data_IF_480048514933
#
_entry.id   IF_480048514933
#
_cell.length_a   1.000
_cell.length_b   1.000
_cell.length_c   1.000
_cell.angle_alpha   90.00
_cell.angle_beta   90.00
_cell.angle_gamma   90.00
#
_symmetry.space_group_name_H-M   'P 1'
#
loop_
_entity.id
_entity.type
_entity.pdbx_description
1 polymer ?
#
# COMPACT_ATOMS: atom_id res chain seq x y z
N UNK A 1 32.43 -4.37 22.52
CA UNK A 1 33.15 -3.08 23.06
C UNK A 1 33.13 -2.17 22.17
N UNK A 2 32.87 -0.90 22.89
CA UNK A 2 32.71 0.57 22.52
C UNK A 2 33.96 0.96 22.12
N UNK A 3 34.53 0.79 21.07
CA UNK A 3 35.51 1.79 20.49
C UNK A 3 35.25 3.39 20.85
N UNK A 4 36.48 3.82 21.59
CA UNK A 4 36.60 5.31 21.88
C UNK A 4 36.57 6.10 20.64
N UNK A 5 35.62 6.69 20.30
CA UNK A 5 35.41 7.94 19.17
C UNK A 5 36.94 8.69 19.71
N UNK A 6 37.96 9.27 18.65
CA UNK A 6 38.44 10.28 18.89
C UNK A 6 38.06 11.15 18.67
N UNK A 7 38.35 12.56 19.24
CA UNK A 7 38.07 13.81 18.14
C UNK A 7 38.86 14.30 16.99
N UNK A 8 39.39 13.36 16.79
CA UNK A 8 40.12 13.52 15.24
C UNK A 8 39.23 12.61 13.98
N UNK A 9 38.81 11.62 14.78
CA UNK A 9 38.08 10.59 13.93
C UNK A 9 36.80 11.78 13.77
N UNK A 10 36.33 12.31 15.01
CA UNK A 10 34.90 12.93 14.65
C UNK A 10 34.57 14.32 13.45
N UNK A 11 35.90 15.24 13.68
CA UNK A 11 36.42 15.98 12.71
C UNK A 11 36.60 15.14 11.06
N UNK A 12 37.13 14.22 11.01
CA UNK A 12 37.61 13.67 9.62
C UNK A 12 36.74 12.70 9.13
N UNK A 13 34.80 12.69 10.05
CA UNK A 13 34.34 12.22 9.51
C UNK A 13 33.34 13.15 8.58
N UNK A 14 33.72 14.18 9.47
CA UNK A 14 32.70 15.98 8.91
C UNK A 14 33.56 16.33 7.53
N UNK A 15 34.82 16.23 7.32
CA UNK A 15 35.43 16.54 6.21
C UNK A 15 34.94 15.58 4.78
N UNK A 16 35.31 14.36 5.08
CA UNK A 16 34.65 13.63 4.56
C UNK A 16 33.05 14.00 3.38
N UNK A 17 32.00 14.29 4.53
CA UNK A 17 30.92 14.85 3.78
C UNK A 17 30.85 15.66 3.21
N UNK A 18 32.62 16.54 3.02
CA UNK A 18 32.18 18.03 2.26
C UNK A 18 32.71 17.68 0.81
N UNK A 19 33.39 16.47 0.62
CA UNK A 19 33.93 15.85 -0.61
C UNK A 19 32.94 15.11 -1.42
N UNK A 20 31.24 14.45 -0.95
CA UNK A 20 30.66 13.92 -1.58
C UNK A 20 30.12 14.64 -2.47
N UNK A 21 29.91 14.30 -3.49
CA UNK A 21 29.01 14.38 -4.40
C UNK A 21 27.91 14.76 -4.27
N UNK A 22 27.29 16.33 -3.90
CA UNK A 22 25.35 15.97 -3.76
C UNK A 22 24.50 15.74 -5.24
N UNK A 23 23.86 14.90 -5.28
CA UNK A 23 23.17 14.73 -6.36
C UNK A 23 22.07 15.47 -6.81
N UNK A 24 22.34 16.60 -7.72
CA UNK A 24 21.90 17.50 -7.95
C UNK A 24 20.48 17.40 -9.28
N UNK A 25 21.06 16.30 -9.79
CA UNK A 25 19.62 15.59 -10.49
C UNK A 25 18.69 15.62 -9.69
N UNK A 26 17.58 16.12 -9.41
CA UNK A 26 16.19 16.08 -9.00
C UNK A 26 15.74 15.07 -9.91
N UNK A 27 15.24 14.20 -10.10
CA UNK A 27 14.66 13.36 -10.92
C UNK A 27 13.23 14.42 -11.70
N UNK A 28 13.37 14.52 -13.03
CA UNK A 28 12.55 15.30 -13.76
C UNK A 28 10.73 14.33 -13.57
N UNK A 29 10.16 14.57 -12.84
CA UNK A 29 8.60 14.19 -12.39
C UNK A 29 7.71 14.52 -12.93
N UNK A 30 7.95 15.64 -14.20
CA UNK A 30 7.57 16.62 -15.47
C UNK A 30 6.95 15.55 -16.10
N UNK A 31 5.69 14.78 -16.55
CA UNK A 31 5.79 14.57 -17.69
C UNK A 31 5.68 15.71 -19.04
N UNK A 32 5.93 14.88 -20.43
CA UNK A 32 5.89 15.45 -21.52
C UNK A 32 4.80 15.88 -21.57
N UNK A 33 4.36 17.78 -22.19
CA UNK A 33 3.22 18.16 -22.81
C UNK A 33 2.85 16.91 -23.85
N UNK A 34 1.84 15.75 -23.68
CA UNK A 34 1.23 15.33 -24.94
C UNK A 34 -0.54 15.98 -25.19
N UNK A 35 -0.23 16.27 -26.54
CA UNK A 35 -1.92 16.53 -26.75
C UNK A 35 -2.68 15.13 -26.86
N UNK A 36 -3.41 15.34 -25.66
CA UNK A 36 -4.98 14.72 -26.55
C UNK A 36 -6.03 14.69 -27.04
N UNK A 37 -5.32 13.92 -28.52
CA UNK A 37 -6.58 13.28 -29.21
C UNK A 37 -7.74 12.93 -28.62
N UNK A 38 -8.60 13.77 -28.73
CA UNK A 38 -9.84 13.16 -28.36
C UNK A 38 -10.88 12.83 -29.46
N UNK A 39 -11.18 11.24 -30.00
CA UNK A 39 -12.07 11.31 -30.68
C UNK A 39 -13.42 10.43 -30.21
N UNK A 40 -14.59 11.23 -30.29
CA UNK A 40 -15.36 10.50 -29.72
C UNK A 40 -16.24 9.27 -30.23
N UNK A 41 -16.04 8.27 -29.67
CA UNK A 41 -16.45 6.92 -29.74
C UNK A 41 -18.30 6.55 -29.71
N UNK A 42 -18.97 6.50 -30.74
CA UNK A 42 -20.82 5.89 -30.44
C UNK A 42 -20.94 4.68 -30.69
N UNK A 43 -19.77 4.17 -30.83
CA UNK A 43 -20.15 2.28 -30.41
C UNK A 43 -20.64 2.31 -29.08
N UNK A 44 -21.93 1.66 -29.28
CA UNK A 44 -23.08 1.32 -28.06
C UNK A 44 -22.29 -0.28 -27.50
N UNK A 45 -21.49 -0.69 -28.27
CA UNK A 45 -21.32 -2.28 -27.67
C UNK A 45 -20.94 -2.20 -26.68
N UNK A 46 -21.21 -3.03 -25.79
CA UNK A 46 -20.64 -3.31 -24.47
C UNK A 46 -19.41 -3.68 -24.77
N UNK A 47 -18.51 -2.91 -24.74
CA UNK A 47 -17.02 -3.67 -24.95
C UNK A 47 -16.35 -3.75 -23.45
N UNK A 48 -16.49 -3.38 -22.19
CA UNK A 48 -16.16 -3.69 -21.03
C UNK A 48 -17.28 -5.03 -20.71
N UNK A 49 -17.57 -5.73 -21.33
CA UNK A 49 -18.87 -6.93 -20.60
C UNK A 49 -17.65 -7.89 -19.42
N UNK A 50 -16.42 -7.83 -20.34
CA UNK A 50 -15.23 -8.54 -19.25
C UNK A 50 -14.86 -8.08 -18.13
N UNK A 51 -14.63 -6.94 -18.19
CA UNK A 51 -14.57 -6.31 -16.75
C UNK A 51 -16.19 -5.86 -15.91
N UNK A 52 -17.23 -6.06 -16.33
CA UNK A 52 -18.26 -5.84 -16.10
C UNK A 52 -18.68 -7.39 -14.85
N UNK A 53 -18.39 -8.64 -15.94
CA UNK A 53 -18.47 -9.91 -15.25
C UNK A 53 -16.83 -9.92 -14.12
N UNK A 54 -15.97 -9.64 -14.45
CA UNK A 54 -14.98 -10.00 -13.54
C UNK A 54 -15.15 -8.67 -12.01
N UNK A 55 -15.81 -7.94 -12.40
CA UNK A 55 -16.31 -6.75 -11.24
C UNK A 55 -17.60 -7.68 -10.39
N UNK A 56 -18.67 -8.23 -10.85
CA UNK A 56 -19.36 -9.13 -10.06
C UNK A 56 -19.23 -9.98 -9.57
N UNK A 57 -17.68 -11.14 -9.80
CA UNK A 57 -17.36 -11.87 -9.72
C UNK A 57 -16.92 -11.88 -8.55
N UNK A 58 -15.78 -10.67 -8.33
CA UNK A 58 -15.17 -9.92 -7.14
C UNK A 58 -15.75 -9.40 -6.02
N UNK A 59 -16.72 -9.05 -6.35
CA UNK A 59 -18.11 -8.50 -5.37
C UNK A 59 -18.28 -9.67 -4.77
N UNK A 60 -19.44 -10.66 -5.25
CA UNK A 60 -19.79 -11.67 -4.58
C UNK A 60 -18.83 -12.52 -3.99
N UNK A 61 -17.68 -13.00 -4.03
CA UNK A 61 -16.16 -13.43 -2.97
C UNK A 61 -15.77 -12.63 -2.31
N UNK A 62 -15.92 -10.95 -2.48
CA UNK A 62 -15.63 -10.19 -1.17
C UNK A 62 -16.47 -10.16 -0.26
N UNK A 63 -17.94 -10.24 -1.06
CA UNK A 63 -19.32 -9.97 0.53
C UNK A 63 -19.39 -11.98 1.13
N UNK A 64 -18.64 -12.49 0.04
CA UNK A 64 -18.96 -14.19 1.00
C UNK A 64 -17.84 -14.27 2.36
N UNK A 65 -16.80 -13.87 1.35
CA UNK A 65 -15.14 -13.69 2.93
C UNK A 65 -15.82 -12.71 3.80
N UNK A 66 -16.66 -11.27 3.37
CA UNK A 66 -16.83 -11.04 4.72
C UNK A 66 -17.45 -11.43 5.83
N UNK A 67 -19.46 -11.99 5.12
CA UNK A 67 -19.64 -12.84 5.79
C UNK A 67 -19.02 -13.71 5.97
N UNK A 68 -17.86 -14.46 6.11
CA UNK A 68 -17.40 -15.38 7.20
C UNK A 68 -16.72 -15.08 8.14
N UNK A 69 -15.72 -13.69 7.60
CA UNK A 69 -15.40 -13.19 8.87
C UNK A 69 -15.96 -12.47 9.86
N UNK A 70 -16.85 -11.90 9.37
CA UNK A 70 -18.45 -11.37 10.36
C UNK A 70 -18.90 -12.40 11.02
N UNK A 71 -19.50 -14.02 10.67
CA UNK A 71 -19.44 -14.94 11.18
C UNK A 71 -18.73 -16.10 12.48
N UNK A 72 -17.05 -15.53 11.79
CA UNK A 72 -16.11 -16.07 12.84
C UNK A 72 -16.02 -14.80 13.97
N UNK A 73 -15.84 -13.72 13.88
CA UNK A 73 -16.02 -12.95 14.75
C UNK A 73 -17.04 -12.94 16.19
N UNK A 74 -18.32 -13.54 15.93
CA UNK A 74 -19.33 -13.64 16.17
C UNK A 74 -19.45 -14.87 17.07
N UNK A 75 -19.20 -16.00 16.49
CA UNK A 75 -18.90 -17.30 17.37
C UNK A 75 -17.73 -17.34 18.27
N UNK A 76 -16.36 -16.05 17.73
CA UNK A 76 -15.36 -16.43 19.03
C UNK A 76 -16.00 -15.71 20.16
N UNK A 77 -16.51 -14.08 19.73
CA UNK A 77 -17.26 -13.48 20.80
C UNK A 77 -18.33 -14.80 21.91
N UNK A 78 -18.82 -14.97 21.12
CA UNK A 78 -19.85 -15.93 22.19
C UNK A 78 -19.03 -17.30 22.95
N UNK A 79 -18.35 -17.36 22.62
CA UNK A 79 -17.47 -18.68 23.40
C UNK A 79 -16.06 -18.02 24.52
N UNK A 80 -15.87 -16.46 24.29
CA UNK A 80 -15.54 -15.44 25.29
C UNK A 80 -16.15 -15.45 25.98
N UNK A 81 -17.15 -14.62 25.96
CA UNK A 81 -18.68 -14.43 26.94
C UNK A 81 -18.70 -15.44 28.00
N UNK A 82 -18.63 -17.24 26.96
CA UNK A 82 -18.94 -18.20 27.83
C UNK A 82 -17.89 -18.48 28.75
N UNK A 83 -16.62 -18.42 28.43
CA UNK A 83 -16.01 -18.89 29.24
C UNK A 83 -15.47 -17.66 30.38
N UNK A 84 -15.57 -16.35 30.18
CA UNK A 84 -15.84 -15.48 31.38
C UNK A 84 -17.30 -15.66 32.65
N UNK A 85 -18.04 -16.00 32.01
CA UNK A 85 -19.34 -16.62 32.64
C UNK A 85 -18.81 -17.67 33.85
N UNK A 86 -18.10 -18.43 33.07
CA UNK A 86 -17.31 -19.84 34.04
C UNK A 86 -16.40 -19.88 34.96
N UNK A 87 -15.52 -18.47 34.66
CA UNK A 87 -14.35 -18.21 35.95
C UNK A 87 -14.78 -17.30 36.81
N UNK A 88 -15.81 -16.62 36.81
CA UNK A 88 -16.45 -16.05 38.17
C UNK A 88 -17.36 -16.64 39.16
#
# INVERSE_FOLDING_TARGET
MASTVTLEDALSNVDLLEELPLPDQQPCIEPLPSSVVYQPNFNTNFEDRNAFVTGIARYIEQATVHSSMVNGGRTWLKHKEIFQSISG
#
